data_IF_396841262404
#
_entry.id   IF_396841262404
#
_cell.length_a   1.000
_cell.length_b   1.000
_cell.length_c   1.000
_cell.angle_alpha   90.00
_cell.angle_beta   90.00
_cell.angle_gamma   90.00
#
_symmetry.space_group_name_H-M   'P 1'
#
loop_
_entity.id
_entity.type
_entity.pdbx_description
1 polymer ?
#
# COMPACT_ATOMS: atom_id res chain seq x y z
N UNK A 1 9.59 -28.91 31.59
CA UNK A 1 8.15 -28.44 30.70
C UNK A 1 8.24 -27.68 29.60
N UNK A 2 8.70 -27.73 28.43
CA UNK A 2 8.98 -27.17 27.32
C UNK A 2 8.04 -26.58 26.78
N UNK A 3 7.64 -25.17 26.62
CA UNK A 3 6.33 -24.95 25.72
C UNK A 3 6.92 -24.64 24.30
N UNK A 4 6.73 -25.34 23.94
CA UNK A 4 6.06 -25.16 22.27
C UNK A 4 5.78 -23.88 22.04
N UNK A 5 6.28 -23.35 21.05
CA UNK A 5 6.45 -21.84 20.21
C UNK A 5 5.36 -22.35 19.28
N UNK A 6 4.07 -21.42 19.57
CA UNK A 6 2.44 -21.99 18.71
C UNK A 6 3.16 -21.66 17.44
N UNK A 7 3.48 -22.04 16.26
CA UNK A 7 3.21 -22.12 14.89
C UNK A 7 2.75 -21.08 14.79
N UNK A 8 3.72 -19.87 14.26
CA UNK A 8 3.20 -18.92 13.80
C UNK A 8 2.39 -18.99 12.14
N UNK A 9 1.32 -18.68 12.37
CA UNK A 9 0.11 -18.73 11.44
C UNK A 9 0.85 -18.22 10.29
N UNK A 10 0.29 -19.09 9.04
CA UNK A 10 0.68 -18.97 7.92
C UNK A 10 -0.03 -17.93 7.32
N UNK A 11 0.54 -16.32 7.43
CA UNK A 11 -0.20 -15.38 6.76
C UNK A 11 -0.36 -15.51 5.49
N UNK A 12 -1.62 -15.32 5.01
CA UNK A 12 -1.87 -15.37 3.42
C UNK A 12 -0.64 -14.84 2.57
N UNK A 13 -0.39 -15.08 1.68
CA UNK A 13 0.89 -15.21 0.74
C UNK A 13 0.51 -13.66 -0.06
N UNK A 14 -0.69 -12.64 0.16
CA UNK A 14 -0.76 -11.79 0.09
C UNK A 14 -0.59 -10.50 1.15
N UNK A 15 0.04 -10.86 2.22
CA UNK A 15 0.19 -10.14 3.62
C UNK A 15 1.72 -10.40 3.76
N UNK A 16 2.27 -10.33 2.93
CA UNK A 16 3.95 -10.37 2.72
C UNK A 16 4.11 -8.99 2.62
N UNK A 17 5.06 -8.28 3.20
CA UNK A 17 5.53 -7.19 2.82
C UNK A 17 6.08 -6.73 1.61
N UNK A 18 5.93 -6.20 0.44
CA UNK A 18 5.97 -5.34 -0.46
C UNK A 18 4.51 -6.03 -1.55
N UNK A 19 3.61 -7.49 -1.27
CA UNK A 19 2.62 -7.72 -1.51
C UNK A 19 1.62 -6.32 -2.32
N UNK A 20 1.22 -6.43 -3.08
CA UNK A 20 -0.25 -5.42 -3.44
C UNK A 20 -1.43 -6.19 -3.17
N UNK A 21 -2.36 -5.38 -2.41
CA UNK A 21 -3.64 -5.90 -1.86
C UNK A 21 -4.37 -5.28 -2.49
N UNK A 22 -5.85 -5.06 -2.33
CA UNK A 22 -7.25 -4.31 -2.33
C UNK A 22 -7.77 -5.10 -0.95
N UNK A 23 -7.98 -3.48 -0.38
CA UNK A 23 -8.97 -2.99 0.63
C UNK A 23 -10.08 -2.75 0.31
N UNK A 24 -11.00 -4.13 0.54
CA UNK A 24 -12.09 -4.42 -0.01
C UNK A 24 -13.28 -3.20 1.54
N UNK A 25 -12.96 -3.10 2.02
CA UNK A 25 -13.61 -2.16 3.11
C UNK A 25 -13.64 -0.88 2.56
N UNK A 26 -14.52 -0.19 1.91
CA UNK A 26 -14.26 1.44 1.84
C UNK A 26 -14.41 2.05 2.94
N UNK A 27 -13.29 3.47 3.25
CA UNK A 27 -14.01 4.44 4.00
C UNK A 27 -15.75 4.78 4.21
N UNK A 28 -16.54 4.99 3.01
CA UNK A 28 -17.47 5.89 2.74
C UNK A 28 -18.07 5.06 1.98
N UNK A 29 -19.74 4.37 2.08
CA UNK A 29 -20.41 4.02 1.05
C UNK A 29 -20.11 3.42 0.04
N UNK A 30 -19.89 4.55 -0.76
CA UNK A 30 -19.58 4.64 -2.39
C UNK A 30 -18.10 5.08 -3.12
N UNK A 31 -17.08 5.12 -2.02
CA UNK A 31 -15.86 4.88 -2.31
C UNK A 31 -15.99 3.39 -2.74
N UNK A 32 -14.79 3.33 -4.21
CA UNK A 32 -14.26 2.13 -4.89
C UNK A 32 -13.29 1.66 -3.56
N UNK A 33 -13.13 0.19 -3.77
CA UNK A 33 -11.84 -0.55 -2.91
C UNK A 33 -10.85 -0.16 -2.63
N UNK A 34 -9.52 0.27 -2.14
CA UNK A 34 -8.50 0.86 -1.99
C UNK A 34 -7.51 -0.12 -2.35
N UNK A 35 -6.62 -0.31 -3.43
CA UNK A 35 -5.08 -0.31 -4.15
C UNK A 35 -4.06 -0.20 -2.87
N UNK A 36 -3.70 -1.12 -2.20
CA UNK A 36 -2.01 -0.51 -1.28
C UNK A 36 -1.08 -1.80 -1.60
N UNK A 37 0.56 -0.81 -1.28
CA UNK A 37 1.21 -1.95 -0.83
C UNK A 37 1.41 -2.18 0.65
N UNK A 38 1.35 -3.52 0.86
CA UNK A 38 2.08 -4.08 2.33
C UNK A 38 3.21 -3.30 2.58
N UNK A 39 3.34 -2.87 3.56
CA UNK A 39 4.64 -2.07 4.50
C UNK A 39 4.99 -3.29 5.78
N UNK A 40 4.11 -3.46 6.16
CA UNK A 40 4.03 -4.44 7.29
C UNK A 40 2.96 -5.04 7.87
N UNK A 41 3.01 -5.82 8.77
CA UNK A 41 1.88 -6.19 9.70
C UNK A 41 2.01 -6.44 11.06
N UNK A 42 1.40 -5.35 11.79
CA UNK A 42 1.06 -5.07 13.01
C UNK A 42 0.10 -5.98 13.96
N UNK A 43 0.09 -5.66 14.94
CA UNK A 43 -0.90 -6.23 16.18
C UNK A 43 -2.10 -5.72 15.75
N UNK A 44 -2.84 -4.94 15.25
CA UNK A 44 -3.71 -4.70 14.87
C UNK A 44 -4.31 -4.58 13.53
N UNK A 45 -3.39 -5.03 12.53
CA UNK A 45 -3.35 -5.72 11.11
C UNK A 45 -3.10 -5.39 10.21
N UNK A 46 -3.07 -5.10 8.98
CA UNK A 46 -1.92 -4.88 7.63
C UNK A 46 -1.29 -3.32 8.04
N UNK A 47 -0.81 -2.88 7.71
CA UNK A 47 -0.48 -1.39 6.92
C UNK A 47 0.11 -1.49 6.06
N UNK A 48 -0.87 -0.82 5.21
CA UNK A 48 -0.56 -0.62 3.61
C UNK A 48 -0.32 1.21 3.27
N UNK A 49 -0.08 1.21 2.52
CA UNK A 49 0.87 2.70 1.56
C UNK A 49 -0.24 2.38 0.02
N UNK A 50 -0.50 3.93 0.00
CA UNK A 50 -0.99 4.29 -1.24
C UNK A 50 0.01 5.02 -2.52
N UNK A 51 -0.18 5.08 -3.69
CA UNK A 51 0.81 5.31 -4.63
C UNK A 51 1.76 6.64 -4.29
N UNK A 52 0.59 7.52 -3.87
CA UNK A 52 0.72 8.78 -3.33
C UNK A 52 1.79 8.78 -1.73
N UNK A 53 1.69 7.95 -0.93
CA UNK A 53 2.43 7.20 0.11
C UNK A 53 1.60 7.79 1.32
N UNK A 54 0.48 7.54 1.55
CA UNK A 54 -0.67 7.82 2.27
C UNK A 54 -0.50 6.30 2.95
N UNK A 55 -0.21 6.03 4.41
CA UNK A 55 -0.63 4.71 4.92
C UNK A 55 -2.14 4.88 5.95
N UNK A 56 -2.28 3.84 6.10
CA UNK A 56 -3.54 3.10 6.64
C UNK A 56 -3.22 1.78 7.48
N UNK A 57 -3.97 1.27 7.94
CA UNK A 57 -3.90 -0.08 8.64
C UNK A 57 -5.08 -0.88 8.34
N UNK A 58 -5.67 -1.92 7.50
CA UNK A 58 -6.61 -2.57 7.23
C UNK A 58 -6.95 -3.80 8.00
N UNK A 59 -7.71 -4.19 8.39
CA UNK A 59 -7.99 -5.04 8.86
C UNK A 59 -7.85 -6.59 7.75
N UNK A 60 -6.83 -7.48 8.26
CA UNK A 60 -6.65 -8.98 7.70
C UNK A 60 -7.60 -10.03 6.87
N UNK A 61 -8.99 -9.38 7.62
CA UNK A 61 -10.11 -10.21 6.67
C UNK A 61 -11.06 -9.48 5.45
N UNK A 62 -10.11 -8.09 5.35
CA UNK A 62 -11.09 -7.60 4.16
C UNK A 62 -9.96 -7.18 2.79
N UNK A 63 -9.11 -7.94 3.12
CA UNK A 63 -7.41 -8.04 2.08
C UNK A 63 -7.92 -9.25 0.89
N UNK A 64 -8.10 -8.76 -0.30
CA UNK A 64 -7.84 -9.58 -0.89
C UNK A 64 -6.58 -9.16 -1.95
N UNK A 65 -5.70 -10.25 -2.95
CA UNK A 65 -4.48 -9.98 -3.19
C UNK A 65 -5.00 -9.31 -4.41
N UNK A 66 -4.12 -8.28 -4.99
CA UNK A 66 -4.37 -7.62 -6.44
C UNK A 66 -4.64 -8.34 -7.34
N UNK A 67 -5.11 -7.48 -8.70
CA UNK A 67 -5.18 -8.02 -9.63
C UNK A 67 -3.78 -7.17 -10.48
N UNK A 68 -3.56 -7.97 -11.98
CA UNK A 68 -2.67 -7.41 -12.33
C UNK A 68 -2.36 -6.14 -12.92
N UNK A 69 -3.55 -5.86 -13.28
CA UNK A 69 -4.21 -4.43 -14.00
C UNK A 69 -4.32 -3.35 -12.68
N UNK A 70 -4.62 -4.07 -11.58
CA UNK A 70 -4.36 -2.81 -10.48
C UNK A 70 -3.11 -2.64 -9.66
N UNK A 71 -2.40 -3.99 -10.03
CA UNK A 71 -0.92 -3.84 -9.98
C UNK A 71 -0.57 -2.96 -10.58
N UNK A 72 -0.84 -2.90 -11.82
CA UNK A 72 -0.14 -2.09 -12.76
C UNK A 72 -0.89 -0.54 -12.88
N UNK A 73 -2.03 -0.47 -12.59
CA UNK A 73 -2.29 0.95 -12.17
C UNK A 73 -1.70 1.76 -10.74
N UNK A 74 -1.47 0.79 -9.79
CA UNK A 74 -0.62 1.33 -8.66
C UNK A 74 0.50 1.80 -9.00
N UNK A 75 1.71 1.36 -10.00
CA UNK A 75 2.26 1.40 -10.23
C UNK A 75 2.61 2.84 -11.09
N UNK A 76 1.66 2.53 -12.26
CA UNK A 76 1.59 3.79 -13.03
C UNK A 76 1.09 5.12 -12.36
N UNK A 77 0.53 5.11 -10.97
CA UNK A 77 0.42 6.27 -10.46
C UNK A 77 1.75 6.67 -9.81
N UNK A 78 2.10 5.68 -8.88
CA UNK A 78 3.70 5.63 -8.72
C UNK A 78 4.46 6.40 -9.27
N UNK A 79 4.67 6.14 -10.69
CA UNK A 79 5.20 6.63 -11.87
C UNK A 79 5.14 7.93 -12.38
N UNK A 80 3.82 8.44 -12.19
CA UNK A 80 3.25 9.82 -12.22
C UNK A 80 3.51 10.62 -11.34
N UNK A 81 3.29 10.25 -9.67
CA UNK A 81 3.57 11.11 -8.90
C UNK A 81 5.34 11.25 -8.81
N UNK A 82 5.94 10.39 -9.28
CA UNK A 82 7.44 10.85 -8.96
C UNK A 82 7.86 11.94 -10.51
N UNK A 83 7.34 12.02 -11.25
CA UNK A 83 7.22 13.00 -12.22
C UNK A 83 7.04 13.97 -12.38
N UNK A 84 6.27 14.51 -11.42
CA UNK A 84 5.29 15.57 -11.34
C UNK A 84 6.16 15.97 -10.19
N UNK A 85 6.45 15.44 -9.19
CA UNK A 85 7.46 16.03 -8.10
C UNK A 85 9.15 16.51 -8.85
N UNK A 86 9.79 15.43 -9.46
CA UNK A 86 10.78 15.82 -9.94
C UNK A 86 10.82 17.08 -11.31
N UNK A 87 9.42 17.57 -11.86
CA UNK A 87 9.12 18.09 -12.37
C UNK A 87 9.01 19.56 -11.59
N UNK A 88 8.25 19.41 -10.46
CA UNK A 88 8.09 20.66 -9.54
C UNK A 88 9.54 20.91 -8.92
N UNK A 89 10.37 20.34 -8.59
CA UNK A 89 11.88 20.32 -8.05
C UNK A 89 12.12 21.15 -9.10
N UNK A 90 12.33 21.07 -10.11
CA UNK A 90 12.82 21.83 -11.21
C UNK A 90 12.88 23.16 -11.11
N UNK A 91 10.89 22.84 -11.34
CA UNK A 91 10.88 24.72 -10.97
C UNK A 91 11.22 25.44 -9.72
N UNK A 92 10.71 25.02 -9.01
CA UNK A 92 11.74 25.75 -8.03
C UNK A 92 13.23 25.89 -7.94
N UNK A 93 13.49 24.78 -8.11
CA UNK A 93 15.54 25.68 -8.23
C UNK A 93 15.79 26.28 -9.41
N UNK A 94 14.77 26.21 -10.63
CA UNK A 94 14.99 27.50 -11.36
C UNK A 94 14.32 28.73 -11.74
N UNK A 95 13.71 28.60 -10.33
CA UNK A 95 12.51 30.16 -10.42
C UNK A 95 13.50 30.98 -9.40
N UNK A 96 14.52 29.83 -8.17
CA UNK A 96 15.45 30.57 -7.71
C UNK A 96 16.72 31.29 -8.04
N UNK A 97 17.10 31.14 -9.38
CA UNK A 97 18.33 31.42 -10.15
C UNK A 97 17.68 32.90 -11.18
N UNK A 98 16.75 33.66 -11.32
CA UNK A 98 16.42 34.18 -11.85
C UNK A 98 16.20 35.63 -10.94
#
# INVERSE_FOLDING_TARGET
MSTAKAPRAQLPACLVQGAYTVDEAPALPHEPAWVGKVLQVVASGVQLVTPTGYAWIAAPGDLRPAGDDERAAYDAQVRGFWRERARLYRQLVGDSRS
#
